data_IF_082925076639
#
_entry.id   IF_082925076639
#
_cell.length_a   1.000
_cell.length_b   1.000
_cell.length_c   1.000
_cell.angle_alpha   90.00
_cell.angle_beta   90.00
_cell.angle_gamma   90.00
#
_symmetry.space_group_name_H-M   'P 1'
#
loop_
_entity.id
_entity.type
_entity.pdbx_description
1 polymer ?
#
# COMPACT_ATOMS: atom_id res chain seq x y z
N UNK A 1 24.92 -24.11 -11.55
CA UNK A 1 23.78 -24.77 -12.40
C UNK A 1 22.91 -24.16 -12.32
N UNK A 2 21.38 -24.21 -13.26
CA UNK A 2 20.20 -23.69 -12.60
C UNK A 2 19.43 -24.79 -11.96
N UNK A 3 19.62 -25.75 -12.12
CA UNK A 3 19.52 -27.18 -10.90
C UNK A 3 19.73 -26.66 -9.58
N UNK A 4 20.87 -26.02 -8.70
CA UNK A 4 21.10 -25.55 -7.58
C UNK A 4 19.98 -24.24 -7.64
N UNK A 5 20.15 -23.14 -8.34
CA UNK A 5 18.83 -22.50 -8.33
C UNK A 5 17.48 -22.87 -7.63
N UNK A 6 16.64 -24.15 -8.41
CA UNK A 6 15.47 -24.59 -8.18
C UNK A 6 15.31 -25.25 -7.34
N UNK A 7 16.13 -26.25 -7.01
CA UNK A 7 16.38 -27.37 -5.82
C UNK A 7 17.74 -27.09 -5.10
N UNK A 8 17.83 -26.03 -4.38
CA UNK A 8 19.29 -26.11 -3.12
C UNK A 8 19.31 -26.82 -1.98
N UNK A 9 18.54 -27.34 -1.99
CA UNK A 9 18.45 -28.48 -1.10
C UNK A 9 18.67 -30.33 -1.55
N UNK A 10 19.25 -30.27 -2.85
CA UNK A 10 18.98 -31.47 -3.78
C UNK A 10 20.64 -31.54 -3.95
N UNK A 11 21.43 -32.56 -4.46
CA UNK A 11 22.52 -33.25 -4.60
C UNK A 11 22.24 -32.49 -6.57
N UNK A 12 23.55 -32.53 -7.08
CA UNK A 12 23.97 -32.31 -8.05
C UNK A 12 23.02 -33.05 -9.07
N UNK A 13 23.56 -34.54 -8.74
CA UNK A 13 22.95 -35.87 -9.44
C UNK A 13 21.03 -35.45 -9.55
N UNK A 14 21.00 -35.24 -8.40
CA UNK A 14 19.36 -35.45 -8.26
C UNK A 14 18.33 -34.20 -8.84
N UNK A 15 19.25 -32.58 -8.83
CA UNK A 15 18.77 -31.88 -9.65
C UNK A 15 19.02 -32.03 -11.23
N UNK A 16 19.71 -32.58 -11.63
CA UNK A 16 19.91 -32.96 -13.06
C UNK A 16 19.05 -33.84 -13.62
N UNK A 17 18.87 -34.72 -13.14
CA UNK A 17 17.46 -35.77 -12.90
C UNK A 17 16.02 -34.78 -12.57
N UNK A 18 15.68 -34.06 -12.06
CA UNK A 18 14.27 -33.36 -11.85
C UNK A 18 14.37 -32.34 -12.94
N UNK A 19 15.68 -31.65 -13.44
CA UNK A 19 15.52 -30.63 -14.05
C UNK A 19 14.96 -31.46 -15.78
N UNK A 20 16.10 -32.09 -15.66
CA UNK A 20 15.58 -32.73 -17.33
C UNK A 20 13.77 -33.81 -16.88
N UNK A 21 13.34 -34.34 -16.36
CA UNK A 21 11.70 -34.59 -16.06
C UNK A 21 10.99 -33.70 -16.62
N UNK A 22 11.38 -32.22 -15.22
CA UNK A 22 10.67 -31.04 -15.57
C UNK A 22 10.83 -30.43 -17.07
N UNK A 23 11.55 -30.40 -17.70
CA UNK A 23 12.10 -29.90 -18.85
C UNK A 23 11.27 -30.78 -19.88
N UNK A 24 10.98 -32.01 -19.85
CA UNK A 24 10.26 -33.05 -20.41
C UNK A 24 8.81 -33.16 -20.93
N UNK A 25 8.27 -32.54 -19.17
CA UNK A 25 6.84 -32.01 -18.86
C UNK A 25 6.99 -30.82 -19.79
N UNK A 26 7.51 -30.08 -19.18
CA UNK A 26 7.40 -28.60 -20.10
C UNK A 26 7.63 -28.50 -21.58
N UNK A 27 7.48 -29.17 -21.75
CA UNK A 27 7.77 -29.27 -23.93
C UNK A 27 6.57 -30.22 -24.65
N UNK A 28 6.71 -31.63 -23.41
CA UNK A 28 5.15 -32.37 -23.50
C UNK A 28 3.85 -31.51 -23.37
N UNK A 29 4.04 -30.54 -22.62
CA UNK A 29 2.72 -29.35 -22.56
C UNK A 29 2.42 -28.29 -23.67
N UNK A 30 3.45 -27.87 -23.60
CA UNK A 30 3.72 -27.04 -25.06
C UNK A 30 3.45 -27.68 -26.21
N UNK A 31 3.81 -28.69 -26.53
CA UNK A 31 3.36 -29.59 -27.73
C UNK A 31 1.99 -29.57 -27.70
N UNK A 32 0.96 -29.56 -26.54
CA UNK A 32 0.20 -30.06 -26.44
C UNK A 32 -1.11 -28.77 -27.05
N UNK A 33 -0.22 -27.61 -26.80
CA UNK A 33 -1.07 -25.99 -27.01
C UNK A 33 -0.75 -25.20 -27.99
N UNK A 34 0.61 -26.50 -28.64
CA UNK A 34 1.46 -25.84 -30.06
C UNK A 34 2.88 -26.21 -30.25
N UNK A 35 2.62 -27.12 -30.89
CA UNK A 35 3.79 -28.12 -31.56
C UNK A 35 4.86 -27.54 -31.94
N UNK A 36 4.77 -25.92 -32.69
CA UNK A 36 6.32 -25.67 -32.45
C UNK A 36 7.16 -24.77 -31.26
N UNK A 37 6.04 -24.35 -30.29
CA UNK A 37 6.72 -24.07 -29.44
C UNK A 37 7.79 -24.98 -28.17
N UNK A 38 7.68 -26.34 -28.98
CA UNK A 38 8.27 -27.20 -27.96
C UNK A 38 9.90 -27.52 -28.73
N UNK A 39 9.96 -26.71 -29.93
CA UNK A 39 10.98 -26.54 -30.76
C UNK A 39 12.01 -25.80 -30.16
N UNK A 40 11.12 -24.58 -29.60
CA UNK A 40 11.96 -22.98 -29.32
C UNK A 40 12.57 -23.47 -27.86
N UNK A 41 12.62 -24.74 -26.82
CA UNK A 41 13.02 -25.14 -25.77
C UNK A 41 14.76 -26.00 -26.56
N UNK A 42 15.83 -25.04 -26.23
CA UNK A 42 16.71 -25.84 -26.69
C UNK A 42 17.56 -25.98 -25.62
N UNK A 43 18.23 -27.58 -25.65
CA UNK A 43 18.58 -27.72 -24.53
C UNK A 43 20.24 -28.91 -24.95
N UNK A 44 21.14 -28.14 -24.39
CA UNK A 44 22.40 -29.02 -24.88
C UNK A 44 23.19 -28.78 -23.56
N UNK A 45 24.10 -29.00 -23.93
CA UNK A 45 25.60 -29.64 -22.75
C UNK A 45 26.20 -28.42 -21.95
N UNK A 46 25.87 -27.12 -22.53
CA UNK A 46 26.32 -26.29 -22.23
C UNK A 46 24.95 -25.16 -21.49
N UNK A 47 23.43 -25.65 -21.72
CA UNK A 47 22.41 -25.06 -20.61
C UNK A 47 21.26 -25.17 -21.59
N UNK A 48 20.35 -24.92 -21.36
CA UNK A 48 19.02 -24.72 -21.29
C UNK A 48 18.48 -23.15 -21.90
N UNK A 49 18.52 -23.00 -23.09
CA UNK A 49 17.92 -21.90 -24.07
C UNK A 49 16.08 -21.96 -24.29
N UNK A 50 15.94 -20.72 -24.42
CA UNK A 50 14.70 -20.29 -25.43
C UNK A 50 14.80 -19.46 -26.61
N UNK A 51 14.33 -20.21 -27.39
CA UNK A 51 14.47 -18.87 -28.47
C UNK A 51 12.74 -18.38 -28.73
N UNK A 52 13.43 -17.05 -28.74
CA UNK A 52 11.82 -16.00 -28.51
C UNK A 52 11.36 -16.13 -29.87
N UNK A 53 11.45 -16.70 -31.08
CA UNK A 53 11.50 -17.07 -32.08
C UNK A 53 10.02 -17.00 -32.05
N UNK A 54 8.93 -16.49 -32.17
CA UNK A 54 7.59 -16.72 -32.16
C UNK A 54 6.80 -17.28 -30.00
N UNK A 55 7.53 -17.06 -29.66
CA UNK A 55 7.34 -16.53 -28.40
C UNK A 55 6.72 -15.19 -27.58
N UNK A 56 5.72 -14.99 -27.16
CA UNK A 56 5.67 -13.46 -26.84
C UNK A 56 5.64 -13.72 -25.14
N UNK A 57 7.08 -12.74 -24.80
CA UNK A 57 7.13 -12.89 -23.15
C UNK A 57 7.17 -10.66 -22.93
N UNK A 58 6.28 -10.95 -22.36
CA UNK A 58 5.34 -9.35 -22.05
C UNK A 58 6.78 -9.05 -21.18
N UNK A 59 7.24 -9.54 -20.06
CA UNK A 59 8.76 -9.28 -19.28
C UNK A 59 9.69 -8.48 -20.54
N UNK A 60 9.90 -9.54 -21.70
CA UNK A 60 11.14 -9.47 -22.31
C UNK A 60 10.64 -7.74 -23.17
N UNK A 61 9.14 -7.62 -23.63
CA UNK A 61 9.07 -6.57 -23.96
C UNK A 61 9.03 -5.11 -23.24
N UNK A 62 8.67 -5.16 -21.79
CA UNK A 62 8.35 -4.15 -20.73
C UNK A 62 10.04 -3.54 -20.64
N UNK A 63 11.33 -4.75 -20.22
CA UNK A 63 12.63 -4.49 -20.42
C UNK A 63 13.09 -3.64 -21.72
N UNK A 64 12.41 -4.31 -23.03
CA UNK A 64 13.13 -3.37 -24.03
C UNK A 64 12.26 -2.22 -24.25
N UNK A 65 11.11 -1.54 -23.80
CA UNK A 65 10.48 -0.90 -23.73
C UNK A 65 11.14 0.70 -21.87
N UNK A 66 11.91 -0.18 -21.24
CA UNK A 66 12.34 0.26 -20.31
C UNK A 66 13.92 1.23 -20.91
N UNK A 67 14.84 0.10 -21.67
CA UNK A 67 15.68 0.65 -22.37
C UNK A 67 15.76 1.39 -23.23
N UNK A 68 14.67 1.38 -24.23
CA UNK A 68 13.89 2.35 -25.34
C UNK A 68 13.76 3.40 -24.64
N UNK A 69 13.17 4.22 -23.00
CA UNK A 69 12.75 4.83 -22.53
C UNK A 69 14.77 6.00 -21.86
N UNK A 70 15.35 4.92 -21.36
CA UNK A 70 16.90 5.26 -20.86
C UNK A 70 17.79 5.74 -21.67
N UNK A 71 17.47 5.01 -23.53
CA UNK A 71 18.53 5.51 -24.29
C UNK A 71 18.03 6.59 -25.38
N UNK A 72 16.63 6.64 -25.20
CA UNK A 72 16.34 7.64 -26.50
C UNK A 72 16.76 8.94 -26.04
N UNK A 73 17.17 9.83 -27.22
CA UNK A 73 16.81 11.19 -26.62
C UNK A 73 15.74 12.12 -27.30
N UNK A 74 15.05 11.13 -27.98
CA UNK A 74 13.47 12.02 -28.33
C UNK A 74 12.70 11.94 -27.21
N UNK A 75 12.30 12.77 -26.88
CA UNK A 75 10.72 13.37 -26.16
C UNK A 75 9.91 12.70 -26.19
N UNK A 76 9.03 12.46 -27.62
CA UNK A 76 7.97 11.63 -28.13
C UNK A 76 8.14 10.10 -27.89
N UNK A 77 9.62 9.65 -28.32
CA UNK A 77 9.80 8.09 -28.21
C UNK A 77 9.64 7.61 -27.04
N UNK A 78 10.10 8.76 -25.89
CA UNK A 78 10.46 8.26 -24.29
C UNK A 78 8.92 8.11 -23.82
N UNK A 79 8.38 9.03 -24.14
CA UNK A 79 7.06 8.66 -23.51
C UNK A 79 6.04 7.78 -23.96
N UNK A 80 6.24 7.29 -25.66
CA UNK A 80 5.67 5.84 -26.18
C UNK A 80 6.37 5.06 -25.31
N UNK A 81 7.57 4.75 -24.62
CA UNK A 81 7.91 3.90 -24.61
C UNK A 81 7.65 3.64 -22.45
N UNK A 82 7.78 5.13 -22.42
CA UNK A 82 6.73 4.98 -20.98
C UNK A 82 5.46 4.44 -21.08
N UNK A 83 4.62 4.82 -21.72
CA UNK A 83 3.50 4.29 -22.11
C UNK A 83 3.12 2.88 -22.03
N UNK A 84 4.25 2.33 -23.18
CA UNK A 84 4.42 0.62 -23.11
C UNK A 84 4.68 0.25 -21.77
N UNK A 85 5.26 0.84 -20.67
CA UNK A 85 6.35 0.53 -19.34
C UNK A 85 4.69 0.07 -18.63
N UNK A 86 3.98 0.88 -18.88
CA UNK A 86 3.06 1.36 -18.21
C UNK A 86 1.66 0.40 -18.23
N UNK A 87 1.44 -0.28 -20.08
CA UNK A 87 0.32 -1.19 -19.99
C UNK A 87 0.78 -2.47 -20.12
N UNK A 88 2.33 -3.00 -19.71
CA UNK A 88 2.70 -4.47 -19.95
C UNK A 88 3.19 -4.67 -18.10
N UNK A 89 2.99 -3.43 -17.90
CA UNK A 89 3.17 -4.16 -15.86
C UNK A 89 1.88 -4.06 -15.80
N UNK A 90 1.28 -5.00 -15.09
CA UNK A 90 -0.43 -5.49 -14.68
C UNK A 90 0.17 -5.94 -13.30
N UNK A 91 0.74 -5.92 -12.58
CA UNK A 91 1.06 -6.52 -11.08
C UNK A 91 2.41 -6.92 -11.15
N UNK A 92 2.50 -7.39 -9.58
CA UNK A 92 3.58 -8.57 -9.03
C UNK A 92 4.06 -9.17 -10.29
N UNK A 93 5.12 -9.50 -10.92
CA UNK A 93 6.26 -10.78 -11.95
C UNK A 93 5.94 -11.58 -10.80
N UNK A 94 5.33 -12.42 -11.65
CA UNK A 94 5.26 -14.21 -11.47
C UNK A 94 4.23 -14.36 -10.76
N UNK A 95 3.36 -13.57 -10.02
CA UNK A 95 2.59 -13.84 -9.32
C UNK A 95 2.04 -15.13 -8.70
N UNK A 96 2.16 -15.84 -7.65
CA UNK A 96 1.96 -17.54 -7.14
C UNK A 96 3.07 -18.20 -6.69
N UNK A 97 4.93 -17.44 -7.44
CA UNK A 97 5.81 -18.10 -7.49
C UNK A 97 6.20 -17.31 -6.13
N UNK A 98 7.14 -17.80 -5.00
CA UNK A 98 7.98 -17.39 -4.13
C UNK A 98 9.05 -17.22 -4.10
N UNK A 99 9.85 -17.79 -5.02
CA UNK A 99 10.96 -18.36 -5.14
C UNK A 99 12.66 -16.80 -4.88
N UNK A 100 13.60 -16.36 -3.79
CA UNK A 100 13.61 -15.86 -3.22
C UNK A 100 14.46 -14.62 -4.63
N UNK A 101 15.06 -15.85 -5.56
CA UNK A 101 16.01 -15.09 -7.43
C UNK A 101 14.42 -14.28 -7.89
N UNK A 102 13.55 -14.29 -7.48
CA UNK A 102 12.58 -13.67 -8.20
C UNK A 102 12.45 -12.14 -7.97
N UNK A 103 12.92 -11.53 -6.52
CA UNK A 103 12.60 -10.62 -5.45
C UNK A 103 13.42 -9.41 -6.74
N UNK A 104 14.74 -9.28 -6.85
CA UNK A 104 15.85 -8.22 -7.39
C UNK A 104 15.01 -7.78 -8.89
N UNK A 105 14.23 -8.97 -9.43
CA UNK A 105 13.34 -8.59 -10.59
C UNK A 105 12.26 -8.02 -9.98
N UNK A 106 11.51 -8.19 -9.53
CA UNK A 106 10.24 -7.70 -8.72
C UNK A 106 10.52 -6.17 -8.31
N UNK A 107 11.68 -6.29 -7.91
CA UNK A 107 11.98 -4.28 -7.10
C UNK A 107 12.48 -3.90 -8.53
N UNK A 108 13.42 -4.30 -9.13
CA UNK A 108 13.60 -3.09 -10.73
C UNK A 108 12.14 -3.14 -11.44
N UNK A 109 11.32 -4.17 -11.79
CA UNK A 109 10.22 -3.90 -13.17
C UNK A 109 9.19 -3.25 -12.13
N UNK A 110 9.01 -3.16 -10.92
CA UNK A 110 8.32 -1.99 -9.49
C UNK A 110 8.79 -0.38 -10.11
N UNK A 111 9.89 -0.35 -9.83
CA UNK A 111 10.46 1.20 -9.64
C UNK A 111 10.34 1.50 -10.97
N UNK A 112 10.79 0.97 -12.12
CA UNK A 112 10.49 1.30 -13.99
C UNK A 112 8.98 2.06 -13.74
N UNK A 113 8.23 0.72 -13.47
CA UNK A 113 7.00 0.87 -13.50
C UNK A 113 6.27 2.11 -13.11
N UNK A 114 6.57 2.65 -12.09
CA UNK A 114 6.32 3.51 -10.93
C UNK A 114 7.15 4.87 -11.42
N UNK A 115 8.14 5.08 -11.57
CA UNK A 115 9.02 5.67 -12.69
C UNK A 115 8.31 6.20 -13.92
N UNK A 116 8.07 5.66 -14.62
CA UNK A 116 7.47 5.71 -15.99
C UNK A 116 5.74 6.25 -15.42
N UNK A 117 4.88 5.98 -14.17
CA UNK A 117 3.86 6.41 -14.08
C UNK A 117 4.23 7.61 -13.88
N UNK A 118 5.47 8.63 -12.98
CA UNK A 118 5.77 9.62 -12.42
C UNK A 118 5.64 10.58 -13.44
N UNK A 119 6.92 9.73 -14.17
CA UNK A 119 6.85 11.10 -15.48
C UNK A 119 5.75 11.36 -16.48
N UNK A 120 5.33 10.32 -17.16
CA UNK A 120 3.77 10.32 -17.90
C UNK A 120 2.53 11.32 -17.17
N UNK A 121 2.50 10.99 -15.60
CA UNK A 121 1.77 11.82 -14.86
C UNK A 121 2.35 13.29 -14.78
N UNK A 122 3.51 13.48 -14.76
CA UNK A 122 4.19 14.80 -14.78
C UNK A 122 3.96 15.67 -16.18
N UNK A 123 4.07 14.72 -17.71
CA UNK A 123 4.13 15.57 -18.64
C UNK A 123 1.97 16.00 -19.22
N UNK A 124 1.31 14.85 -18.19
CA UNK A 124 0.15 15.24 -18.35
C UNK A 124 -0.32 16.68 -18.12
N UNK A 125 0.53 16.59 -16.64
CA UNK A 125 -0.14 17.88 -15.82
C UNK A 125 0.07 19.36 -16.51
N UNK A 126 1.62 19.12 -16.91
CA UNK A 126 1.83 20.76 -17.82
C UNK A 126 1.20 20.63 -18.93
N UNK A 127 0.35 19.21 -19.77
CA UNK A 127 -0.26 19.76 -21.33
C UNK A 127 -0.99 19.74 -20.64
N UNK A 128 -1.75 18.83 -19.96
CA UNK A 128 -3.60 18.79 -19.88
C UNK A 128 -3.89 19.60 -18.26
N UNK A 129 -3.28 19.34 -17.08
CA UNK A 129 -3.44 19.72 -16.24
C UNK A 129 -3.30 19.09 -15.18
N UNK A 130 -3.68 19.24 -13.63
CA UNK A 130 -3.91 18.33 -12.73
C UNK A 130 -5.12 17.14 -12.85
N UNK A 131 -6.22 17.17 -13.60
CA UNK A 131 -6.59 15.88 -13.69
C UNK A 131 -6.70 14.78 -14.32
N UNK A 132 -6.02 15.21 -15.34
CA UNK A 132 -5.24 14.48 -16.35
C UNK A 132 -4.24 13.52 -15.92
N UNK A 133 -3.34 14.05 -14.67
CA UNK A 133 -2.47 13.59 -14.14
C UNK A 133 -2.62 12.74 -13.36
N UNK A 134 -3.90 12.98 -12.69
CA UNK A 134 -4.41 12.09 -11.67
C UNK A 134 -5.22 10.89 -11.70
N UNK A 135 -5.41 10.98 -13.27
CA UNK A 135 -5.89 9.40 -13.82
C UNK A 135 -4.46 8.32 -13.88
N UNK A 136 -2.73 9.08 -14.05
CA UNK A 136 -2.43 8.07 -14.57
C UNK A 136 -2.35 7.35 -12.50
N UNK A 137 -1.83 8.28 -11.60
CA UNK A 137 -1.86 8.08 -10.52
C UNK A 137 -2.92 7.16 -9.84
N UNK A 138 -4.39 7.23 -10.19
CA UNK A 138 -5.71 6.39 -10.12
C UNK A 138 -5.12 5.36 -10.78
N UNK A 139 -5.11 4.76 -11.94
CA UNK A 139 -4.50 3.65 -12.63
C UNK A 139 -3.21 3.10 -11.74
N UNK A 140 -2.33 3.24 -11.65
CA UNK A 140 -1.13 3.12 -10.62
C UNK A 140 -1.48 2.80 -9.59
N UNK A 141 -2.60 2.92 -8.91
CA UNK A 141 -2.49 2.45 -7.21
C UNK A 141 -3.64 1.46 -7.51
N UNK A 142 -4.24 1.31 -9.03
CA UNK A 142 -5.06 -0.16 -9.22
C UNK A 142 -3.85 -1.43 -9.41
N UNK A 143 -2.64 -0.99 -9.86
CA UNK A 143 -2.03 -2.24 -9.86
C UNK A 143 -0.89 -1.93 -8.81
N UNK A 144 -0.72 -1.26 -8.20
CA UNK A 144 0.35 -1.28 -6.89
C UNK A 144 -0.26 -0.73 -5.97
N UNK A 145 -1.42 -1.15 -5.16
CA UNK A 145 -2.05 -0.13 -4.39
C UNK A 145 -1.74 0.36 -3.24
N UNK A 146 -0.22 -0.25 -2.46
CA UNK A 146 0.76 0.15 -1.55
C UNK A 146 1.73 1.05 -1.90
N UNK A 147 2.07 1.66 -3.04
CA UNK A 147 3.34 1.71 -3.07
C UNK A 147 3.13 3.69 -2.79
N UNK A 148 4.60 3.79 -1.70
CA UNK A 148 4.39 4.88 -0.73
C UNK A 148 4.68 6.30 -1.81
N UNK A 149 5.92 6.10 -2.62
CA UNK A 149 6.53 6.88 -3.92
C UNK A 149 5.26 7.42 -5.12
N UNK A 150 4.34 7.13 -5.23
CA UNK A 150 3.01 7.01 -5.86
C UNK A 150 2.22 7.81 -5.10
N UNK A 151 1.82 7.45 -3.20
CA UNK A 151 1.06 8.40 -3.01
C UNK A 151 1.94 10.11 -2.35
N UNK A 152 2.94 9.92 -2.13
CA UNK A 152 4.11 11.11 -1.83
C UNK A 152 3.76 12.07 -2.96
N UNK A 153 4.01 11.18 -4.19
CA UNK A 153 4.21 12.19 -5.60
C UNK A 153 2.81 13.15 -5.49
N UNK A 154 1.57 12.25 -5.84
CA UNK A 154 0.47 13.02 -5.70
C UNK A 154 0.22 14.26 -4.30
N UNK A 155 -0.07 13.83 -2.86
CA UNK A 155 0.53 14.20 -2.12
C UNK A 155 0.97 15.81 -2.14
N UNK A 156 2.38 15.65 -2.87
CA UNK A 156 2.98 17.08 -3.26
C UNK A 156 2.39 17.48 -4.28
N UNK A 157 2.39 17.37 -5.28
CA UNK A 157 1.18 18.13 -6.14
C UNK A 157 -0.09 18.58 -5.50
N UNK A 158 -0.74 18.43 -4.59
CA UNK A 158 -1.82 18.62 -4.23
C UNK A 158 -1.75 20.04 -3.43
N UNK A 159 -0.43 19.60 -2.84
CA UNK A 159 -0.38 21.02 -1.60
C UNK A 159 0.47 21.70 -2.78
N UNK A 160 0.85 21.94 -3.42
CA UNK A 160 1.76 22.49 -4.41
C UNK A 160 0.55 23.49 -5.21
N UNK A 161 -0.64 22.93 -5.80
CA UNK A 161 -1.58 23.32 -6.61
C UNK A 161 -2.94 24.09 -5.71
N UNK A 162 -2.72 23.62 -4.54
CA UNK A 162 -3.93 24.26 -3.56
C UNK A 162 -3.28 26.16 -2.99
N UNK A 163 -4.36 26.96 -3.32
CA UNK A 163 -3.62 28.16 -3.11
C UNK A 163 -4.06 28.91 -1.99
N UNK A 164 -4.75 27.42 -1.17
CA UNK A 164 -5.41 27.79 0.36
C UNK A 164 -5.13 26.60 1.01
N UNK A 165 -5.08 26.56 2.35
CA UNK A 165 -4.95 25.39 3.79
C UNK A 165 -5.51 24.43 3.56
N UNK A 166 -6.86 25.17 3.16
CA UNK A 166 -8.49 24.80 3.38
C UNK A 166 -8.33 23.90 1.88
N UNK A 167 -8.25 24.22 0.81
CA UNK A 167 -8.05 23.31 -0.59
C UNK A 167 -7.14 22.26 -0.58
N UNK A 168 -5.98 22.23 0.14
CA UNK A 168 -4.75 21.26 0.68
C UNK A 168 -5.09 20.11 1.37
N UNK A 169 -6.18 20.54 2.17
CA UNK A 169 -7.37 19.60 3.40
C UNK A 169 -8.22 18.54 3.05
N UNK A 170 -8.99 19.60 1.62
CA UNK A 170 -10.34 19.10 1.15
C UNK A 170 -9.93 17.96 -0.10
N UNK A 171 -8.69 18.19 -0.47
CA UNK A 171 -8.05 17.07 -1.85
C UNK A 171 -7.44 16.45 -0.85
N UNK A 172 -6.52 16.26 0.06
CA UNK A 172 -5.82 15.41 0.73
C UNK A 172 -6.92 14.19 1.51
N UNK A 173 -8.34 15.05 2.08
CA UNK A 173 -9.38 14.07 2.21
C UNK A 173 -10.03 13.34 0.82
N UNK A 174 -10.22 13.98 -0.05
CA UNK A 174 -10.40 13.55 -1.45
C UNK A 174 -10.08 12.49 -1.45
N UNK A 175 -8.38 12.20 -1.74
CA UNK A 175 -7.72 10.97 -1.91
C UNK A 175 -7.76 10.15 -0.69
N UNK A 176 -7.48 10.01 0.44
CA UNK A 176 -7.56 9.16 1.53
C UNK A 176 -9.26 8.85 1.22
N UNK A 177 -10.16 9.17 0.84
CA UNK A 177 -11.27 9.00 0.64
C UNK A 177 -11.86 7.40 -0.67
N UNK A 178 -10.85 8.37 -1.64
CA UNK A 178 -10.42 7.33 -2.98
C UNK A 178 -9.41 6.10 -2.95
N UNK A 179 -8.84 6.25 -1.67
CA UNK A 179 -7.82 5.33 -1.38
C UNK A 179 -8.36 4.54 -0.57
N UNK A 180 -9.26 4.64 0.55
CA UNK A 180 -10.16 3.91 1.33
C UNK A 180 -11.11 2.86 0.28
N UNK A 181 -11.76 3.80 -0.63
CA UNK A 181 -12.51 2.97 -1.67
C UNK A 181 -12.02 1.93 -2.10
N UNK A 182 -10.72 2.23 -2.80
CA UNK A 182 -10.07 1.17 -3.53
C UNK A 182 -9.58 -0.09 -3.09
N UNK A 183 -8.85 0.00 -1.88
CA UNK A 183 -8.52 -0.62 -0.63
C UNK A 183 -9.81 -1.68 -0.46
N UNK A 184 -11.05 -1.25 -0.04
CA UNK A 184 -12.16 -1.88 0.35
C UNK A 184 -12.65 -2.59 -0.64
N UNK A 185 -12.20 -2.29 -2.19
CA UNK A 185 -12.82 -2.98 -3.52
C UNK A 185 -12.08 -4.48 -3.82
N UNK A 186 -10.85 -3.76 -3.94
CA UNK A 186 -9.49 -4.77 -4.50
C UNK A 186 -9.95 -5.99 -3.54
N UNK A 187 -9.67 -5.87 -1.99
CA UNK A 187 -9.66 -6.93 -1.57
C UNK A 187 -8.40 -7.33 -1.41
N UNK A 188 -7.31 -6.73 -1.89
CA UNK A 188 -6.45 -7.16 -2.29
C UNK A 188 -5.21 -7.63 -0.90
N UNK A 189 -4.92 -8.75 -0.65
CA UNK A 189 -4.40 -10.03 0.49
C UNK A 189 -2.89 -9.22 0.05
N UNK A 190 -2.33 -8.63 0.97
CA UNK A 190 -0.92 -7.45 0.67
C UNK A 190 -0.75 -6.19 0.96
N UNK A 191 -2.22 -5.42 0.64
CA UNK A 191 -2.38 -4.09 1.91
C UNK A 191 -2.38 -4.22 3.19
N UNK A 192 -0.85 -4.60 3.58
CA UNK A 192 -0.84 -5.39 5.28
C UNK A 192 -0.77 -3.76 5.77
N UNK A 193 -1.91 -3.47 6.45
CA UNK A 193 -1.57 -2.06 7.35
C UNK A 193 -0.60 -2.96 8.49
N UNK A 194 0.47 -3.84 8.63
CA UNK A 194 0.74 -4.35 9.68
C UNK A 194 1.95 -3.44 10.47
N UNK A 195 2.07 -2.48 9.71
CA UNK A 195 3.22 -2.02 10.09
C UNK A 195 2.78 -0.30 10.60
N UNK A 196 2.16 -0.15 11.52
CA UNK A 196 1.76 1.66 11.83
C UNK A 196 3.15 2.53 12.66
N UNK A 197 3.20 3.26 11.98
CA UNK A 197 3.53 4.22 13.34
C UNK A 197 3.08 5.01 14.22
N UNK A 198 2.68 4.55 15.44
CA UNK A 198 2.03 4.88 16.50
C UNK A 198 2.92 5.98 17.53
N UNK A 199 2.52 7.19 17.84
CA UNK A 199 2.86 7.80 18.88
C UNK A 199 2.54 7.41 20.28
N UNK A 200 2.95 7.20 21.67
CA UNK A 200 2.54 7.30 22.66
C UNK A 200 2.48 7.67 23.29
N UNK A 201 1.70 8.52 24.32
CA UNK A 201 2.39 9.90 25.26
C UNK A 201 1.96 9.32 26.36
N UNK A 202 3.26 9.59 27.47
CA UNK A 202 3.34 9.16 28.67
C UNK A 202 3.30 10.70 29.20
N UNK A 203 2.48 10.39 29.90
CA UNK A 203 2.11 11.79 30.55
C UNK A 203 2.08 11.74 32.45
N UNK A 204 2.91 11.99 32.38
CA UNK A 204 3.67 12.46 34.18
C UNK A 204 3.06 13.49 34.91
N UNK A 205 1.84 12.90 36.00
CA UNK A 205 1.36 13.53 36.61
C UNK A 205 -0.04 14.30 36.48
N UNK A 206 -0.20 13.94 35.13
CA UNK A 206 -1.72 14.70 34.51
C UNK A 206 -2.90 14.36 35.00
N UNK A 207 -3.94 14.95 35.47
CA UNK A 207 -5.40 14.32 35.59
C UNK A 207 -6.07 13.97 34.35
N UNK A 208 -6.73 12.94 34.64
CA UNK A 208 -7.67 12.29 33.88
C UNK A 208 -8.91 13.55 33.04
N UNK A 209 -8.86 14.29 34.11
CA UNK A 209 -10.05 15.63 33.25
C UNK A 209 -9.31 16.64 32.67
N UNK A 210 -7.87 16.48 32.80
CA UNK A 210 -6.77 18.01 32.01
C UNK A 210 -6.75 17.24 30.98
N UNK A 211 -6.33 15.91 30.82
CA UNK A 211 -6.02 15.15 29.54
C UNK A 211 -7.91 15.17 28.72
N UNK A 212 -8.41 14.91 29.23
CA UNK A 212 -9.95 15.12 28.91
C UNK A 212 -10.15 16.37 27.84
N UNK A 213 -10.07 17.79 28.68
CA UNK A 213 -10.12 18.84 28.16
C UNK A 213 -9.22 19.02 26.32
N UNK A 214 -8.11 18.11 26.85
CA UNK A 214 -6.76 18.45 26.06
C UNK A 214 -7.48 17.66 25.00
N UNK A 215 -7.75 16.41 25.10
CA UNK A 215 -7.71 15.59 24.35
C UNK A 215 -9.17 15.91 23.01
N UNK A 216 -10.34 16.11 23.88
CA UNK A 216 -11.84 16.67 23.26
C UNK A 216 -11.39 17.98 22.55
N UNK A 217 -10.77 18.92 22.41
CA UNK A 217 -9.97 19.98 21.68
C UNK A 217 -9.45 19.47 20.26
N UNK A 218 -8.39 18.35 20.65
CA UNK A 218 -7.69 17.92 19.35
C UNK A 218 -8.11 16.42 18.64
N UNK A 219 -9.30 16.32 18.54
CA UNK A 219 -10.21 15.12 18.22
C UNK A 219 -9.28 13.79 18.34
N UNK A 220 -8.40 14.00 19.68
CA UNK A 220 -8.01 12.68 20.44
C UNK A 220 -8.57 12.02 21.55
N UNK A 221 -8.51 10.65 21.16
CA UNK A 221 -9.15 9.90 21.81
C UNK A 221 -9.36 9.20 23.45
N UNK A 222 -10.54 9.48 23.71
CA UNK A 222 -10.30 9.38 25.41
C UNK A 222 -10.24 7.26 25.68
N UNK A 223 -9.13 6.92 26.49
CA UNK A 223 -9.60 6.21 27.55
C UNK A 223 -9.77 5.97 28.40
N UNK A 224 -10.39 5.72 29.67
CA UNK A 224 -11.11 6.15 30.97
C UNK A 224 -10.11 5.04 31.69
N UNK A 225 -8.87 5.20 32.63
CA UNK A 225 -8.88 4.08 33.68
C UNK A 225 -7.26 3.70 34.08
N UNK A 226 -6.35 4.14 32.80
CA UNK A 226 -4.79 3.27 33.40
C UNK A 226 -3.70 4.20 32.61
N UNK A 227 -2.36 3.77 32.94
CA UNK A 227 -1.52 4.81 32.53
C UNK A 227 -1.52 4.83 30.68
N UNK A 228 -1.68 5.82 30.25
CA UNK A 228 -2.58 6.30 29.21
C UNK A 228 -1.74 6.45 27.67
N UNK A 229 -1.67 5.01 26.87
CA UNK A 229 -1.13 5.21 25.57
C UNK A 229 -2.36 5.66 24.38
N UNK A 230 -2.23 7.34 24.36
CA UNK A 230 -3.38 7.22 23.11
C UNK A 230 -2.51 7.50 22.13
N UNK A 231 -3.19 6.58 21.56
CA UNK A 231 -2.85 6.04 20.14
C UNK A 231 -3.09 6.98 19.06
N UNK A 232 -2.00 8.16 18.53
CA UNK A 232 -2.28 9.21 17.53
C UNK A 232 -0.98 9.32 16.44
N UNK A 233 -1.12 10.01 15.65
CA UNK A 233 -0.02 9.81 14.57
C UNK A 233 1.13 11.22 15.68
N UNK A 234 2.26 11.10 14.98
CA UNK A 234 3.21 11.78 15.98
C UNK A 234 3.12 13.31 15.80
N UNK A 235 2.82 13.72 14.73
CA UNK A 235 1.93 15.41 15.09
C UNK A 235 1.19 15.78 16.35
N UNK A 236 -0.11 14.98 16.33
CA UNK A 236 -1.15 14.93 17.13
C UNK A 236 -0.59 14.26 19.08
N UNK A 237 0.27 13.16 18.83
CA UNK A 237 0.76 13.31 20.17
C UNK A 237 1.50 14.47 20.37
N UNK A 238 2.38 15.10 19.38
CA UNK A 238 3.30 16.09 19.83
C UNK A 238 2.45 17.96 19.93
N UNK A 239 1.51 17.65 19.45
CA UNK A 239 0.50 19.26 20.00
C UNK A 239 -0.13 18.83 21.12
N UNK A 240 -0.76 17.38 21.53
CA UNK A 240 -1.14 17.30 22.91
C UNK A 240 -0.29 17.08 24.19
N UNK A 241 1.32 16.70 24.05
CA UNK A 241 2.10 16.99 25.04
C UNK A 241 2.56 18.55 25.05
N UNK A 242 2.30 19.64 24.04
CA UNK A 242 2.88 21.00 24.40
C UNK A 242 1.35 21.31 24.87
N UNK A 243 0.50 20.77 24.40
CA UNK A 243 -0.57 21.86 25.19
C UNK A 243 -1.02 20.99 26.68
N UNK A 244 -0.45 19.78 27.08
CA UNK A 244 -0.36 19.68 28.41
C UNK A 244 0.75 20.30 29.19
N UNK A 245 1.58 20.53 28.44
CA UNK A 245 2.85 21.43 29.15
C UNK A 245 2.53 22.98 29.23
N UNK A 246 1.46 23.55 27.90
CA UNK A 246 1.02 24.89 28.90
C UNK A 246 0.13 24.55 29.97
N UNK A 247 -0.90 23.72 30.04
CA UNK A 247 -1.46 23.91 31.19
C UNK A 247 -1.00 23.10 32.42
N UNK A 248 -0.23 22.34 32.33
CA UNK A 248 0.39 22.08 33.46
C UNK A 248 2.26 22.21 33.13
N UNK A 249 2.55 22.89 33.47
CA UNK A 249 3.93 23.25 33.61
C UNK A 249 5.09 22.36 33.91
N UNK A 250 4.69 21.65 35.07
CA UNK A 250 5.49 20.46 36.21
C UNK A 250 4.83 19.22 35.79
N UNK A 251 4.22 19.08 34.28
CA UNK A 251 4.00 17.96 33.54
C UNK A 251 5.83 17.81 33.04
N UNK A 252 5.88 16.22 33.50
CA UNK A 252 6.60 15.54 32.47
C UNK A 252 5.96 15.19 31.29
N UNK A 253 5.55 15.41 30.15
CA UNK A 253 5.60 14.59 28.90
C UNK A 253 6.30 14.40 27.85
N UNK A 254 6.24 12.56 27.52
CA UNK A 254 7.14 12.22 26.78
C UNK A 254 6.47 11.39 25.72
N UNK A 255 7.09 12.13 24.55
CA UNK A 255 5.73 11.11 23.29
C UNK A 255 7.10 10.06 22.94
N UNK A 256 6.90 8.70 22.98
CA UNK A 256 7.34 8.03 22.07
C UNK A 256 6.93 7.58 21.23
N UNK A 257 7.54 7.19 19.56
CA UNK A 257 7.38 6.87 18.85
C UNK A 257 7.67 5.38 18.35
N UNK A 258 7.25 4.58 18.50
CA UNK A 258 7.12 3.28 17.89
C UNK A 258 6.53 2.78 16.95
N UNK A 259 7.31 1.66 15.51
CA UNK A 259 6.79 1.29 14.60
C UNK A 259 6.33 0.27 15.61
N UNK A 260 4.93 -0.41 15.43
CA UNK A 260 4.43 -1.37 15.76
C UNK A 260 3.54 -2.39 14.93
N UNK A 261 3.89 -3.45 15.22
CA UNK A 261 2.69 -4.53 14.33
C UNK A 261 1.61 -5.11 14.97
N UNK A 262 0.84 -5.18 14.02
CA UNK A 262 -0.36 -6.61 14.13
C UNK A 262 0.28 -7.29 15.61
N UNK A 263 1.42 -7.82 15.39
CA UNK A 263 1.93 -9.01 16.24
C UNK A 263 2.24 -8.36 17.49
N UNK A 264 2.83 -7.05 17.26
CA UNK A 264 3.09 -6.50 18.55
C UNK A 264 2.13 -6.09 19.66
N UNK A 265 0.68 -6.23 19.29
CA UNK A 265 0.07 -5.94 20.01
C UNK A 265 -0.43 -6.79 21.33
N UNK A 266 -0.47 -6.81 22.37
CA UNK A 266 -0.88 -7.86 23.43
C UNK A 266 -2.49 -8.77 23.36
N UNK A 267 -1.73 -10.28 23.31
CA UNK A 267 -3.49 -10.84 23.32
C UNK A 267 -4.08 -10.23 23.80
N UNK A 268 -5.31 -10.09 23.04
CA UNK A 268 -6.33 -9.63 24.13
C UNK A 268 -7.24 -10.73 24.75
N UNK A 269 -7.45 -10.79 26.29
CA UNK A 269 -8.43 -11.16 27.04
C UNK A 269 -9.50 -10.85 26.59
N UNK A 270 -10.31 -11.99 26.21
CA UNK A 270 -11.94 -11.40 26.60
C UNK A 270 -12.53 -11.85 27.21
N UNK A 271 -13.14 -10.66 28.14
CA UNK A 271 -13.57 -10.51 29.61
C UNK A 271 -15.03 -11.13 29.73
N UNK A 272 -15.03 -12.03 30.23
CA UNK A 272 -16.71 -12.25 30.80
C UNK A 272 -16.86 -11.24 32.14
N UNK A 273 -17.64 -10.27 32.29
CA UNK A 273 -18.01 -9.58 33.76
C UNK A 273 -19.38 -8.96 32.64
N UNK A 274 -20.58 -9.43 33.92
CA UNK A 274 -22.00 -8.49 33.82
C UNK A 274 -21.39 -7.00 34.30
N UNK A 275 -22.39 -5.99 33.64
CA UNK A 275 -22.61 -4.87 34.55
C UNK A 275 -21.82 -3.49 33.03
N UNK A 276 -21.21 -4.19 31.80
CA UNK A 276 -20.76 -2.66 30.89
C UNK A 276 -20.92 -2.78 29.73
N UNK A 277 -21.71 -1.74 29.20
CA UNK A 277 -22.37 -1.08 27.62
C UNK A 277 -21.76 -0.89 27.04
N UNK A 278 -21.87 -1.65 25.46
CA UNK A 278 -21.13 -2.01 24.77
C UNK A 278 -20.23 -0.72 23.75
N UNK A 279 -18.87 -1.75 23.55
CA UNK A 279 -17.88 -1.04 22.77
C UNK A 279 -17.27 0.01 22.96
N UNK A 280 -15.90 0.19 22.39
CA UNK A 280 -15.02 0.96 21.40
C UNK A 280 -13.56 0.12 21.31
N UNK A 281 -13.16 -0.07 20.25
CA UNK A 281 -11.82 0.00 19.69
C UNK A 281 -11.32 1.13 19.10
N UNK A 282 -10.38 1.87 18.89
CA UNK A 282 -9.50 2.98 18.74
C UNK A 282 -7.98 2.49 18.18
N UNK A 283 -7.90 2.45 16.97
CA UNK A 283 -6.22 2.55 16.76
C UNK A 283 -6.45 3.36 15.50
N UNK A 284 -5.68 5.00 15.37
CA UNK A 284 -5.48 5.86 14.53
C UNK A 284 -4.43 5.18 13.47
N UNK A 285 -4.77 5.13 12.09
CA UNK A 285 -4.40 4.24 11.17
C UNK A 285 -4.02 2.60 10.88
N UNK A 286 -5.21 2.01 11.58
CA UNK A 286 -5.49 0.64 11.04
C UNK A 286 -7.09 0.39 10.86
N UNK A 287 -7.54 0.28 10.02
CA UNK A 287 -9.02 -0.33 9.76
C UNK A 287 -10.13 -0.14 11.03
N UNK A 288 -11.22 0.07 10.15
CA UNK A 288 -12.21 -0.48 10.95
C UNK A 288 -13.39 -0.36 9.84
N UNK A 289 -13.78 -1.97 9.66
CA UNK A 289 -14.86 -2.18 9.05
C UNK A 289 -15.92 -2.64 10.46
N UNK A 290 -17.15 -2.25 9.10
CA UNK A 290 -18.35 -2.65 9.98
C UNK A 290 -18.77 -3.66 10.83
N UNK A 291 -20.03 -3.34 11.76
CA UNK A 291 -20.53 -4.68 12.07
C UNK A 291 -22.01 -3.67 12.07
N UNK A 292 -22.79 -5.35 11.12
CA UNK A 292 -24.09 -5.16 11.12
C UNK A 292 -24.97 -5.08 12.13
N UNK A 293 -26.05 -4.38 12.98
CA UNK A 293 -26.98 -4.55 13.29
C UNK A 293 -28.46 -4.89 12.14
N UNK A 294 -28.54 -6.43 12.59
CA UNK A 294 -29.96 -6.83 12.33
C UNK A 294 -30.91 -6.97 13.36
N UNK A 295 -31.91 -6.20 13.39
CA UNK A 295 -33.38 -6.46 14.13
C UNK A 295 -34.26 -5.10 14.46
N UNK A 296 -35.01 -4.68 13.47
CA UNK A 296 -36.06 -3.56 13.82
C UNK A 296 -36.41 -3.17 15.31
N UNK A 297 -36.89 -1.66 15.17
CA UNK A 297 -37.56 -1.02 14.89
C UNK A 297 -37.45 0.24 15.30
N UNK A 298 -38.36 1.59 15.09
CA UNK A 298 -38.58 2.75 14.24
C UNK A 298 -38.43 3.99 15.15
N UNK A 299 -37.97 4.92 15.74
CA UNK A 299 -37.41 5.99 16.62
C UNK A 299 -36.58 6.74 16.15
N UNK A 300 -36.30 6.82 14.51
CA UNK A 300 -35.26 7.82 13.97
C UNK A 300 -36.45 8.62 12.88
N UNK A 301 -37.39 9.56 13.47
CA UNK A 301 -38.17 10.52 13.10
C UNK A 301 -38.19 11.66 14.09
N UNK A 302 -36.83 11.95 15.01
CA UNK A 302 -36.64 12.93 15.65
C UNK A 302 -34.99 14.19 15.28
N UNK A 303 -34.12 13.89 14.54
CA UNK A 303 -33.62 14.17 14.60
C UNK A 303 -33.53 14.92 12.90
N UNK A 304 -34.03 14.63 12.32
CA UNK A 304 -34.11 15.50 10.95
C UNK A 304 -34.74 17.02 11.12
N UNK A 305 -35.55 17.42 11.98
CA UNK A 305 -36.21 18.45 11.85
C UNK A 305 -36.03 19.65 12.78
N UNK A 306 -34.46 19.83 13.90
CA UNK A 306 -34.25 20.46 14.93
C UNK A 306 -33.00 20.96 14.09
N UNK A 307 -32.28 20.54 13.22
CA UNK A 307 -31.07 21.12 12.44
C UNK A 307 -31.43 22.49 11.50
N UNK A 308 -33.32 22.35 10.97
CA UNK A 308 -32.81 23.43 9.82
C UNK A 308 -34.31 24.40 10.47
N UNK A 309 -34.24 24.56 11.81
CA UNK A 309 -35.21 25.63 12.40
C UNK A 309 -34.31 26.58 13.47
N UNK A 310 -33.67 27.35 13.01
CA UNK A 310 -32.85 28.55 13.91
C UNK A 310 -32.01 28.80 12.96
N UNK A 311 -31.92 29.91 12.76
CA UNK A 311 -31.53 31.60 13.21
C UNK A 311 -30.22 31.29 14.14
#
# INVERSE_FOLDING_TARGET
MLGEFLWPEASEDVARTRLNVTLHLLKKHLEGENSSLADQIESDRDGIRLDPTGVHIDFAQFTEASLRAEHTTDEDERKVAWQEITLLYTGRLATGLNEPFLEPWRVSARQTYVEAVLNLATEARLVHGLNTALKFFHQALRVEGANAEIYSAMTNWFAQTSQTVDDAKASANAIAKSLRKAILRTGLPGVFPERAICSVLDTGNVTANMLGEVCAHEEALHMTGQPRAAFASPRVAIAVARKLQEMAPDAQSVVRTREVTLADLPEWPVPTVEGLPARAILVDEVSAMLLASEGESPTLKRVSDEFFALA
#
